data_IF_948155268589
#
_entry.id   IF_948155268589
#
_cell.length_a   1.000
_cell.length_b   1.000
_cell.length_c   1.000
_cell.angle_alpha   90.00
_cell.angle_beta   90.00
_cell.angle_gamma   90.00
#
_symmetry.space_group_name_H-M   'P 1'
#
loop_
_entity.id
_entity.type
_entity.pdbx_description
1 polymer ?
#
# COMPACT_ATOMS: atom_id res chain seq x y z
N UNK A 1 -28.28 17.27 17.92
CA UNK A 1 -28.50 18.77 17.27
C UNK A 1 -29.67 18.47 16.08
N UNK A 2 -30.76 17.98 16.73
CA UNK A 2 -32.10 17.27 15.75
C UNK A 2 -32.90 18.32 16.10
N UNK A 3 -33.33 19.56 16.76
CA UNK A 3 -34.56 20.09 17.20
C UNK A 3 -34.29 21.72 16.37
N UNK A 4 -33.70 22.14 15.47
CA UNK A 4 -33.80 23.76 15.35
C UNK A 4 -33.70 23.81 13.90
N UNK A 5 -33.75 23.45 12.85
CA UNK A 5 -34.76 23.37 11.43
C UNK A 5 -36.44 23.17 11.07
N UNK A 6 -36.84 24.06 12.02
CA UNK A 6 -38.21 24.38 11.54
C UNK A 6 -38.85 24.93 10.68
N UNK A 7 -37.99 24.29 9.52
CA UNK A 7 -38.26 24.25 7.70
C UNK A 7 -38.34 23.32 7.62
N UNK A 8 -39.67 23.06 6.21
CA UNK A 8 -39.69 21.61 5.66
C UNK A 8 -38.74 21.45 5.07
N UNK A 9 -38.05 20.13 5.33
CA UNK A 9 -36.62 19.88 4.33
C UNK A 9 -37.03 19.02 3.30
N UNK A 10 -38.13 19.83 2.52
CA UNK A 10 -38.77 19.50 1.22
C UNK A 10 -38.35 20.27 -0.31
N UNK A 11 -37.48 21.46 0.78
CA UNK A 11 -36.77 22.76 -0.37
C UNK A 11 -35.46 22.26 -0.15
N UNK A 12 -34.87 21.60 0.47
CA UNK A 12 -33.41 21.50 0.06
C UNK A 12 -33.13 20.28 -0.92
N UNK A 13 -32.52 20.35 -1.91
CA UNK A 13 -31.78 19.39 -3.12
C UNK A 13 -30.83 18.80 -2.44
N UNK A 14 -31.06 17.47 -2.64
CA UNK A 14 -29.84 16.56 -1.93
C UNK A 14 -30.07 15.30 -1.10
N UNK A 15 -31.09 16.61 0.12
CA UNK A 15 -31.31 15.32 1.10
C UNK A 15 -32.30 14.53 1.17
N UNK A 16 -31.98 12.83 1.93
CA UNK A 16 -32.86 12.08 2.04
C UNK A 16 -32.76 11.82 3.52
N UNK A 17 -34.36 11.68 3.68
CA UNK A 17 -34.92 11.82 5.14
C UNK A 17 -35.29 10.77 5.34
N UNK A 18 -35.66 9.85 6.33
CA UNK A 18 -37.09 8.91 6.77
C UNK A 18 -38.33 8.77 6.19
N UNK A 19 -38.64 9.94 5.65
CA UNK A 19 -39.99 9.99 4.52
C UNK A 19 -39.81 11.10 3.08
N UNK A 20 -38.76 11.31 2.76
CA UNK A 20 -38.56 12.19 1.67
C UNK A 20 -37.14 12.09 1.13
N UNK A 21 -37.06 11.94 -0.02
CA UNK A 21 -35.98 11.78 -0.99
C UNK A 21 -36.20 12.76 -2.01
N UNK A 22 -35.16 13.74 -2.07
CA UNK A 22 -35.32 15.07 -2.53
C UNK A 22 -34.81 14.81 -4.46
N UNK A 23 -34.83 15.14 -5.02
CA UNK A 23 -34.11 15.30 -6.33
C UNK A 23 -32.67 15.51 -6.39
N UNK A 24 -31.97 14.95 -6.83
CA UNK A 24 -30.14 14.86 -6.47
C UNK A 24 -29.88 16.47 -7.18
N UNK A 25 -29.15 17.27 -6.57
CA UNK A 25 -28.59 18.29 -6.91
C UNK A 25 -28.03 18.67 -7.85
N UNK A 26 -27.99 18.86 -8.95
CA UNK A 26 -26.92 19.25 -9.81
C UNK A 26 -26.02 19.88 -9.42
N UNK A 27 -26.03 20.73 -8.60
CA UNK A 27 -25.17 22.18 -8.20
C UNK A 27 -23.76 21.34 -7.55
N UNK A 28 -22.75 21.48 -7.82
CA UNK A 28 -21.41 21.16 -6.97
C UNK A 28 -21.13 22.57 -6.41
N UNK A 29 -20.83 22.67 -4.75
CA UNK A 29 -20.58 23.69 -4.50
C UNK A 29 -19.26 24.51 -4.25
N UNK A 30 -18.90 25.25 -4.38
CA UNK A 30 -17.29 25.86 -4.17
C UNK A 30 -17.02 25.63 -3.12
N UNK A 31 -15.45 24.80 -3.45
CA UNK A 31 -14.91 24.24 -1.98
C UNK A 31 -14.55 25.42 -0.90
N UNK A 32 -14.52 26.59 -1.85
CA UNK A 32 -13.34 27.58 -1.21
C UNK A 32 -14.60 28.10 -0.01
N UNK A 33 -16.05 27.78 -0.25
CA UNK A 33 -17.29 28.22 0.86
C UNK A 33 -17.40 27.05 2.08
N UNK A 34 -16.86 25.90 1.89
CA UNK A 34 -17.16 24.99 2.60
C UNK A 34 -16.18 25.21 4.17
N UNK A 35 -16.74 24.79 5.33
CA UNK A 35 -16.35 25.25 6.66
C UNK A 35 -15.25 24.15 6.76
N UNK A 36 -14.24 24.25 6.94
CA UNK A 36 -13.06 23.37 7.58
C UNK A 36 -13.45 23.30 8.93
N UNK A 37 -13.41 21.79 9.04
CA UNK A 37 -13.82 21.26 10.35
C UNK A 37 -12.28 21.22 11.22
N UNK A 38 -11.01 21.52 10.61
CA UNK A 38 -10.08 21.68 11.44
C UNK A 38 -10.17 23.28 12.11
N UNK A 39 -10.27 23.97 10.88
CA UNK A 39 -10.39 25.52 11.34
C UNK A 39 -11.87 26.07 12.21
N UNK A 40 -12.73 25.92 12.13
CA UNK A 40 -13.81 25.52 12.69
C UNK A 40 -13.66 25.43 14.57
N UNK A 41 -12.45 24.39 14.75
CA UNK A 41 -12.63 23.66 15.62
C UNK A 41 -13.52 22.57 16.18
N UNK A 42 -14.32 21.95 15.52
CA UNK A 42 -15.16 21.01 15.26
C UNK A 42 -14.27 19.59 15.55
N UNK A 43 -13.38 19.51 14.91
CA UNK A 43 -12.36 18.66 15.33
C UNK A 43 -11.09 18.40 16.08
N UNK A 44 -11.63 19.32 17.39
CA UNK A 44 -11.13 19.76 18.62
C UNK A 44 -11.00 18.39 19.42
N UNK A 45 -12.33 17.95 19.71
CA UNK A 45 -12.72 16.82 20.58
C UNK A 45 -11.93 15.72 20.38
N UNK A 46 -11.94 15.47 18.70
CA UNK A 46 -11.63 14.02 18.53
C UNK A 46 -10.02 13.75 18.18
N UNK A 47 -9.58 15.11 18.13
CA UNK A 47 -8.21 15.73 18.15
C UNK A 47 -7.24 15.33 19.71
N UNK A 48 -7.98 15.01 20.25
CA UNK A 48 -7.60 14.89 22.15
C UNK A 48 -7.34 13.05 21.86
N UNK A 49 -7.94 12.24 21.41
CA UNK A 49 -8.00 11.37 21.83
C UNK A 49 -7.43 10.20 20.08
N UNK A 50 -7.29 11.38 19.21
CA UNK A 50 -6.60 10.39 18.26
C UNK A 50 -5.29 11.21 17.59
N UNK A 51 -4.11 10.56 17.06
CA UNK A 51 -3.01 11.61 16.49
C UNK A 51 -3.31 11.35 14.89
N UNK A 52 -4.13 10.72 14.17
CA UNK A 52 -4.47 10.70 12.97
C UNK A 52 -5.52 11.41 12.44
N UNK A 53 -5.33 11.82 10.97
CA UNK A 53 -6.31 12.71 10.24
C UNK A 53 -6.39 12.24 9.23
N UNK A 54 -7.97 12.14 8.38
CA UNK A 54 -8.19 12.45 7.15
C UNK A 54 -8.04 13.77 6.67
N UNK A 55 -7.51 13.97 5.59
CA UNK A 55 -6.91 15.20 5.27
C UNK A 55 -7.75 15.64 3.91
N UNK A 56 -8.29 15.94 3.36
CA UNK A 56 -8.85 16.80 1.49
C UNK A 56 -8.36 17.41 1.27
N UNK A 57 -7.70 17.49 0.57
CA UNK A 57 -6.93 18.88 -0.38
C UNK A 57 -7.61 19.36 -1.77
N UNK A 58 -8.02 18.41 -2.22
CA UNK A 58 -9.02 18.28 -3.56
C UNK A 58 -9.78 17.20 -3.82
N UNK A 59 -11.06 17.50 -4.41
CA UNK A 59 -12.56 16.25 -4.40
C UNK A 59 -12.66 15.82 -5.71
N UNK A 60 -12.81 14.68 -6.14
CA UNK A 60 -13.17 14.20 -7.34
C UNK A 60 -12.22 13.54 -7.96
N UNK A 61 -12.43 12.96 -8.94
CA UNK A 61 -11.20 11.92 -9.89
C UNK A 61 -11.98 11.94 -11.29
N UNK A 62 -10.60 12.32 -12.42
CA UNK A 62 -11.22 11.87 -13.51
C UNK A 62 -10.87 10.70 -14.49
N UNK A 63 -10.61 10.01 -13.79
CA UNK A 63 -10.55 8.61 -14.55
C UNK A 63 -12.11 7.69 -13.84
N UNK A 64 -11.50 6.93 -14.86
CA UNK A 64 -13.30 5.85 -15.30
C UNK A 64 -12.84 4.57 -14.75
N UNK A 65 -12.46 4.10 -13.47
CA UNK A 65 -12.10 2.66 -12.87
C UNK A 65 -13.52 2.83 -12.90
N UNK A 66 -14.04 0.90 -13.31
CA UNK A 66 -15.67 0.56 -13.17
C UNK A 66 -15.86 0.21 -11.82
N UNK A 67 -14.79 0.08 -10.91
CA UNK A 67 -14.22 -0.69 -9.74
C UNK A 67 -14.85 0.39 -8.46
N UNK A 68 -14.43 1.87 -9.32
CA UNK A 68 -14.11 2.52 -8.30
C UNK A 68 -15.59 3.73 -8.03
N UNK A 69 -16.08 4.05 -6.47
CA UNK A 69 -16.58 5.14 -6.58
C UNK A 69 -17.03 6.59 -6.86
N UNK A 70 -15.56 7.12 -6.87
CA UNK A 70 -14.86 8.29 -7.25
C UNK A 70 -15.16 8.32 -8.25
N UNK A 71 -15.43 7.78 -9.32
CA UNK A 71 -15.13 7.70 -10.44
C UNK A 71 -16.67 7.83 -11.27
N UNK A 72 -17.75 8.05 -10.43
CA UNK A 72 -19.05 8.61 -10.62
C UNK A 72 -19.11 9.74 -10.89
N UNK A 73 -19.94 10.35 -11.97
CA UNK A 73 -20.86 11.44 -11.65
C UNK A 73 -19.88 12.70 -13.16
N UNK A 74 -19.72 13.55 -12.00
CA UNK A 74 -18.39 14.82 -12.82
C UNK A 74 -17.45 14.19 -12.84
N UNK A 75 -16.56 13.89 -14.26
CA UNK A 75 -15.11 13.85 -13.46
C UNK A 75 -14.12 15.08 -13.45
N UNK A 76 -14.87 15.82 -12.55
CA UNK A 76 -14.18 17.17 -12.49
C UNK A 76 -13.66 17.18 -11.34
N UNK A 77 -12.09 17.66 -11.18
CA UNK A 77 -11.43 17.91 -10.05
C UNK A 77 -11.79 19.15 -9.59
N UNK A 78 -11.75 19.64 -8.46
CA UNK A 78 -12.08 20.54 -8.09
C UNK A 78 -11.45 20.48 -6.41
N UNK A 79 -9.96 21.90 -6.51
CA UNK A 79 -9.35 21.88 -5.46
C UNK A 79 -9.57 22.91 -4.49
N UNK A 80 -9.08 22.68 -2.92
CA UNK A 80 -9.07 23.28 -1.68
C UNK A 80 -8.49 24.50 -2.28
N UNK A 81 -8.15 26.06 -1.62
CA UNK A 81 -7.36 27.24 -1.79
C UNK A 81 -5.76 26.78 -0.91
N UNK A 82 -4.97 26.90 -1.62
CA UNK A 82 -3.71 26.83 -1.10
C UNK A 82 -3.62 27.50 0.42
N UNK A 83 -3.61 28.51 0.48
CA UNK A 83 -3.83 29.78 1.38
C UNK A 83 -4.57 28.94 2.73
N UNK A 84 -5.72 28.11 2.29
CA UNK A 84 -6.57 26.99 3.09
C UNK A 84 -5.82 25.81 3.52
N UNK A 85 -5.51 25.69 3.03
CA UNK A 85 -4.35 24.00 3.20
C UNK A 85 -3.12 24.07 4.00
N UNK A 86 -2.71 25.79 3.75
CA UNK A 86 -1.31 25.79 4.54
C UNK A 86 -1.59 26.14 6.20
N UNK A 87 -3.05 27.11 6.73
CA UNK A 87 -3.88 27.02 7.63
C UNK A 87 -4.39 25.99 8.15
N UNK A 88 -4.94 24.99 7.50
CA UNK A 88 -5.10 23.60 8.22
C UNK A 88 -3.76 22.79 8.50
N UNK A 89 -2.53 23.16 8.04
CA UNK A 89 -1.46 22.26 8.06
C UNK A 89 -0.73 22.70 9.44
N UNK A 90 -0.93 23.81 9.03
CA UNK A 90 -0.50 24.94 10.73
C UNK A 90 -1.19 24.54 12.17
N UNK A 91 -3.06 24.20 11.86
CA UNK A 91 -3.28 23.73 12.76
C UNK A 91 -3.24 22.05 13.41
N UNK A 92 -2.86 21.57 12.20
CA UNK A 92 -2.31 19.65 12.46
C UNK A 92 -0.96 19.93 12.93
N UNK A 93 -0.21 20.78 12.59
CA UNK A 93 0.93 20.89 13.83
C UNK A 93 1.25 20.91 15.06
N UNK A 94 0.37 22.22 15.02
CA UNK A 94 -0.19 22.70 16.69
C UNK A 94 -0.88 21.39 17.11
N UNK A 95 -1.45 20.81 17.12
CA UNK A 95 -1.85 19.45 17.39
C UNK A 95 -1.39 18.64 17.73
N UNK A 96 -0.22 18.28 17.27
CA UNK A 96 0.58 17.54 17.05
C UNK A 96 0.28 16.16 16.25
N UNK A 97 -0.21 16.09 15.25
CA UNK A 97 -1.15 15.11 14.63
C UNK A 97 -0.04 14.28 14.20
N UNK A 98 0.15 12.66 13.96
CA UNK A 98 1.34 12.47 14.21
C UNK A 98 1.36 11.51 12.57
N UNK A 99 -0.59 11.17 12.50
CA UNK A 99 -0.74 10.63 10.92
C UNK A 99 -1.41 11.13 10.10
N UNK A 100 -1.31 11.12 9.11
CA UNK A 100 -2.05 12.81 8.20
C UNK A 100 -2.22 11.34 6.69
N UNK A 101 -3.81 10.98 6.63
CA UNK A 101 -4.03 10.17 5.59
C UNK A 101 -4.79 11.31 4.85
N UNK A 102 -4.25 11.44 3.71
CA UNK A 102 -4.50 12.67 2.08
C UNK A 102 -5.53 12.09 1.56
N UNK A 103 -6.70 12.59 1.53
CA UNK A 103 -7.83 11.92 0.80
C UNK A 103 -7.90 12.16 -0.83
N UNK A 104 -7.29 12.71 -1.10
CA UNK A 104 -6.96 12.79 -2.72
C UNK A 104 -6.73 11.50 -3.52
N UNK A 105 -7.77 10.97 -4.35
CA UNK A 105 -7.96 10.13 -5.16
C UNK A 105 -6.68 9.96 -6.24
N UNK A 106 -5.51 10.96 -6.38
CA UNK A 106 -4.81 10.62 -7.16
C UNK A 106 -3.97 12.01 -6.88
N UNK A 107 -3.18 11.47 -5.85
CA UNK A 107 -2.62 13.65 -5.05
C UNK A 107 -1.68 14.33 -6.74
N UNK A 108 -1.05 13.52 -6.87
CA UNK A 108 -0.12 14.07 -8.42
C UNK A 108 -0.89 13.83 -9.72
N UNK A 109 -2.19 14.29 -10.01
CA UNK A 109 -3.06 14.63 -10.81
C UNK A 109 -2.64 16.40 -11.68
N UNK A 110 -2.38 16.40 -10.63
CA UNK A 110 -2.02 18.11 -11.42
C UNK A 110 -0.48 18.47 -10.66
N UNK A 111 0.73 18.07 -11.57
CA UNK A 111 2.13 17.97 -11.00
C UNK A 111 2.76 19.34 -10.07
N UNK A 112 2.67 20.46 -10.63
CA UNK A 112 2.43 21.41 -10.47
C UNK A 112 1.75 22.12 -8.98
N UNK A 113 0.76 21.52 -8.59
CA UNK A 113 0.26 21.50 -7.41
C UNK A 113 1.00 20.88 -6.55
N UNK A 114 0.80 19.65 -6.81
CA UNK A 114 1.67 18.37 -5.96
C UNK A 114 2.26 19.17 -5.32
N UNK A 115 3.42 19.38 -6.48
CA UNK A 115 4.85 19.98 -5.74
C UNK A 115 4.76 21.64 -5.04
N UNK A 116 4.05 21.78 -5.37
CA UNK A 116 3.94 23.42 -4.45
C UNK A 116 3.30 23.00 -3.02
N UNK A 117 2.50 21.88 -3.17
CA UNK A 117 2.13 21.06 -1.56
C UNK A 117 3.21 20.85 -1.17
N UNK A 118 4.25 20.03 -1.78
CA UNK A 118 5.05 18.73 -1.57
C UNK A 118 6.33 19.54 -0.82
N UNK A 119 6.56 21.49 -1.21
CA UNK A 119 7.48 21.97 -0.67
C UNK A 119 6.50 22.65 0.77
N UNK A 120 5.20 22.93 0.75
CA UNK A 120 4.89 23.37 2.09
C UNK A 120 5.16 22.27 3.10
N UNK A 121 4.62 21.04 3.04
CA UNK A 121 5.19 19.66 3.73
C UNK A 121 6.40 19.99 3.82
N UNK A 122 7.10 19.98 3.16
CA UNK A 122 8.83 19.39 3.98
C UNK A 122 9.34 20.35 4.83
N UNK A 123 9.17 21.96 4.24
CA UNK A 123 9.48 23.32 4.74
C UNK A 123 8.65 23.41 6.47
N UNK A 124 7.24 22.58 6.24
CA UNK A 124 6.80 23.20 7.73
C UNK A 124 6.55 22.11 8.48
N UNK A 125 6.32 20.72 7.96
CA UNK A 125 6.09 19.21 8.94
C UNK A 125 6.94 19.11 9.45
N UNK A 126 7.01 18.67 11.16
CA UNK A 126 8.12 17.73 11.93
C UNK A 126 8.19 16.54 11.40
N UNK A 127 9.40 16.03 11.42
CA UNK A 127 9.89 14.77 11.24
C UNK A 127 8.99 13.48 11.46
N UNK A 128 8.17 13.70 12.77
CA UNK A 128 7.32 12.86 13.35
C UNK A 128 6.40 12.59 12.47
N UNK A 129 5.47 13.57 11.65
CA UNK A 129 4.35 13.86 10.95
C UNK A 129 4.60 12.81 9.77
N UNK A 130 3.93 11.58 9.92
CA UNK A 130 3.80 10.86 8.42
C UNK A 130 2.41 11.12 7.66
N UNK A 131 3.13 11.03 6.53
CA UNK A 131 1.29 11.61 5.30
C UNK A 131 1.60 10.16 4.22
N UNK A 132 0.29 10.00 4.30
CA UNK A 132 0.16 8.75 3.34
C UNK A 132 -1.05 9.35 2.20
N UNK A 133 -0.48 9.15 0.85
CA UNK A 133 -0.94 9.66 -0.35
C UNK A 133 -1.12 8.27 -1.59
N UNK A 134 -2.33 8.51 -2.13
CA UNK A 134 -2.68 8.02 -2.94
C UNK A 134 -2.59 8.75 -4.62
N UNK A 135 -1.47 7.61 -5.55
CA UNK A 135 -0.92 8.38 -6.62
C UNK A 135 -1.14 7.61 -7.61
N UNK A 136 -0.45 8.05 -8.52
CA UNK A 136 -0.05 7.14 -9.99
C UNK A 136 1.12 7.60 -10.52
N UNK A 137 1.95 6.19 -10.77
CA UNK A 137 2.71 5.85 -10.96
C UNK A 137 3.57 6.61 -12.38
N UNK A 138 2.59 6.63 -13.25
CA UNK A 138 2.80 7.04 -14.84
C UNK A 138 3.11 8.71 -14.50
N UNK A 139 3.02 9.40 -13.74
CA UNK A 139 2.10 10.96 -13.33
C UNK A 139 3.86 11.39 -12.51
N UNK A 140 4.29 10.21 -12.21
CA UNK A 140 5.85 10.71 -11.37
C UNK A 140 7.12 11.15 -12.72
N UNK A 141 7.07 12.34 -11.72
CA UNK A 141 8.67 13.05 -12.55
C UNK A 141 9.86 12.50 -11.99
N UNK A 142 11.16 12.73 -11.89
CA UNK A 142 12.56 13.18 -11.00
C UNK A 142 12.21 14.20 -9.65
N UNK A 143 11.64 15.44 -9.76
CA UNK A 143 11.69 16.18 -8.96
C UNK A 143 10.63 15.58 -8.18
N UNK A 144 9.74 15.34 -8.35
CA UNK A 144 8.45 14.77 -7.40
C UNK A 144 8.88 13.38 -6.62
N UNK A 145 9.69 12.62 -7.35
CA UNK A 145 10.53 11.53 -6.35
C UNK A 145 11.13 11.86 -5.35
N UNK A 146 11.90 13.23 -5.80
CA UNK A 146 12.83 13.24 -4.66
C UNK A 146 12.07 14.06 -3.29
N UNK A 147 11.31 14.31 -4.05
CA UNK A 147 10.53 15.09 -3.21
C UNK A 147 9.41 13.95 -1.91
N UNK A 148 9.23 12.71 -3.05
CA UNK A 148 8.61 12.09 -1.64
C UNK A 148 9.73 11.05 -0.98
N UNK A 149 11.23 11.01 -1.19
CA UNK A 149 12.06 10.77 -0.28
C UNK A 149 12.51 11.68 0.73
N UNK A 150 12.22 12.71 0.49
CA UNK A 150 12.53 13.68 1.80
C UNK A 150 11.69 13.82 2.27
N UNK A 151 10.22 13.72 2.54
CA UNK A 151 9.07 14.13 3.08
C UNK A 151 8.88 12.37 4.21
N UNK A 152 8.65 12.94 5.01
CA UNK A 152 8.21 11.35 5.79
C UNK A 152 7.34 10.97 5.41
N UNK A 153 6.79 10.20 4.23
CA UNK A 153 5.67 9.74 3.85
C UNK A 153 5.84 7.85 3.09
N UNK A 154 4.53 7.44 2.88
CA UNK A 154 4.09 5.83 2.15
C UNK A 154 3.72 6.86 1.48
N UNK A 155 3.73 6.05 -0.20
CA UNK A 155 3.04 6.17 -1.66
C UNK A 155 1.87 4.71 -1.51
N UNK A 156 0.68 4.90 -1.97
CA UNK A 156 -0.22 3.94 -2.27
C UNK A 156 -0.13 3.87 -3.66
N UNK A 157 -0.21 3.18 -4.50
CA UNK A 157 -0.14 3.17 -5.92
C UNK A 157 -0.89 2.20 -6.59
N UNK A 158 -2.20 2.42 -7.23
CA UNK A 158 -2.79 1.35 -7.57
C UNK A 158 -2.69 1.23 -9.02
N UNK A 159 -1.87 -0.37 -8.64
CA UNK A 159 -1.87 -1.37 -9.94
C UNK A 159 -2.97 -2.37 -10.71
N UNK A 160 -3.78 -2.89 -9.41
CA UNK A 160 -4.81 -3.44 -9.87
C UNK A 160 -5.15 -4.92 -10.09
N UNK A 161 -4.27 -5.04 -11.37
CA UNK A 161 -3.63 -6.36 -12.13
C UNK A 161 -2.55 -5.60 -13.25
N UNK A 162 -1.44 -6.80 -13.47
CA UNK A 162 -0.58 -6.28 -14.33
C UNK A 162 -1.06 -6.73 -15.81
N UNK A 163 -2.05 -7.42 -15.92
CA UNK A 163 -2.78 -7.89 -17.54
C UNK A 163 -3.49 -6.85 -18.25
N UNK A 164 -3.02 -6.16 -19.09
CA UNK A 164 -3.85 -5.49 -19.96
C UNK A 164 -5.27 -5.27 -20.73
N UNK A 165 -5.73 -6.98 -20.70
CA UNK A 165 -6.83 -6.86 -21.03
C UNK A 165 -8.11 -6.85 -19.88
N UNK A 166 -7.93 -7.39 -18.88
CA UNK A 166 -8.17 -7.33 -17.43
C UNK A 166 -8.21 -5.92 -17.08
N UNK A 167 -7.17 -4.94 -16.94
CA UNK A 167 -7.51 -3.39 -17.03
C UNK A 167 -7.73 -2.40 -17.92
N UNK A 168 -8.11 -3.19 -19.25
CA UNK A 168 -8.92 -2.25 -20.10
C UNK A 168 -10.45 -2.71 -19.90
N UNK A 169 -10.93 -3.77 -19.64
CA UNK A 169 -12.42 -4.11 -19.00
C UNK A 169 -12.89 -3.37 -17.59
N UNK A 170 -12.21 -2.78 -17.00
CA UNK A 170 -12.20 -1.63 -15.96
C UNK A 170 -11.93 -0.62 -16.21
N UNK A 171 -11.39 0.00 -17.18
CA UNK A 171 -11.44 1.41 -17.60
C UNK A 171 -10.01 1.87 -17.60
N UNK A 172 -8.79 1.15 -17.11
CA UNK A 172 -7.91 1.73 -16.69
C UNK A 172 -6.70 1.50 -18.18
N UNK A 173 -5.93 2.47 -18.27
CA UNK A 173 -4.96 2.62 -19.02
C UNK A 173 -3.87 2.09 -18.73
N UNK A 174 -2.74 1.02 -19.00
CA UNK A 174 -1.68 0.33 -18.39
C UNK A 174 -0.91 0.17 -19.75
N UNK A 175 0.33 0.99 -19.30
CA UNK A 175 1.77 0.51 -20.09
C UNK A 175 2.84 0.01 -18.47
N UNK A 176 2.60 -1.54 -18.80
CA UNK A 176 3.86 -1.95 -18.00
C UNK A 176 5.37 -1.26 -18.24
N UNK A 177 5.82 -0.84 -19.23
CA UNK A 177 7.26 -0.91 -19.06
C UNK A 177 7.15 0.93 -18.17
N UNK A 178 6.16 1.77 -18.70
CA UNK A 178 6.36 2.49 -18.13
C UNK A 178 6.10 2.58 -16.36
N UNK A 179 4.87 2.12 -15.94
CA UNK A 179 5.27 1.75 -15.02
C UNK A 179 6.20 1.27 -14.03
N UNK A 180 6.96 -0.01 -14.02
CA UNK A 180 8.39 -0.31 -14.17
C UNK A 180 9.14 0.60 -13.56
N UNK A 181 9.17 1.53 -15.09
CA UNK A 181 10.66 2.70 -14.89
C UNK A 181 10.23 3.40 -13.87
N UNK A 182 8.76 4.02 -13.95
CA UNK A 182 8.25 5.25 -12.88
C UNK A 182 8.66 4.51 -11.22
N UNK A 183 8.02 3.50 -10.98
CA UNK A 183 8.22 2.55 -9.70
C UNK A 183 9.69 2.25 -9.30
N UNK A 184 10.25 1.92 -9.93
CA UNK A 184 11.87 2.42 -9.78
C UNK A 184 12.39 3.42 -9.62
N UNK A 185 11.72 4.57 -10.26
CA UNK A 185 12.28 5.89 -9.86
C UNK A 185 12.02 5.87 -8.68
N UNK A 186 10.89 5.89 -8.26
CA UNK A 186 10.52 5.85 -6.58
C UNK A 186 11.25 5.31 -5.79
N UNK A 187 11.97 3.71 -6.18
CA UNK A 187 12.74 3.01 -5.47
C UNK A 187 13.76 3.13 -5.52
N UNK A 188 14.51 4.18 -6.17
CA UNK A 188 16.34 4.22 -6.36
C UNK A 188 16.49 5.65 -5.57
N UNK A 189 15.17 6.38 -5.42
CA UNK A 189 15.65 7.71 -4.70
C UNK A 189 15.28 7.03 -2.94
N UNK A 190 14.44 6.35 -2.71
CA UNK A 190 14.49 5.55 -1.27
C UNK A 190 12.98 6.21 -0.82
N UNK A 191 11.97 6.61 -1.56
CA UNK A 191 10.30 7.03 -1.44
C UNK A 191 9.92 5.60 -0.86
N UNK A 192 9.43 5.14 -0.22
CA UNK A 192 8.49 3.94 0.70
C UNK A 192 7.21 3.69 -0.14
N UNK A 193 6.71 3.02 -0.95
CA UNK A 193 5.58 2.89 -1.64
C UNK A 193 4.72 1.39 -1.31
N UNK A 194 3.87 1.29 -1.63
CA UNK A 194 3.01 -0.07 -1.57
C UNK A 194 2.14 0.07 -2.98
N UNK A 195 1.62 -1.52 -3.23
CA UNK A 195 0.74 -1.75 -4.35
C UNK A 195 -0.23 -2.14 -4.11
N UNK A 196 -1.51 -1.68 -4.80
CA UNK A 196 -2.66 -1.98 -4.33
C UNK A 196 -2.87 -3.19 -5.66
N UNK A 197 -3.95 -4.61 -5.43
CA UNK A 197 -4.15 -5.53 -6.49
C UNK A 197 -5.74 -5.80 -6.07
N UNK A 198 -6.32 -6.49 -6.89
CA UNK A 198 -8.00 -6.68 -6.93
C UNK A 198 -7.60 -8.13 -7.55
N UNK A 199 -7.84 -9.04 -6.22
CA UNK A 199 -8.87 -10.51 -6.91
C UNK A 199 -9.95 -10.17 -7.53
N UNK A 200 -10.65 -10.78 -8.06
CA UNK A 200 -11.59 -10.98 -9.22
C UNK A 200 -12.58 -10.04 -10.33
N UNK A 201 -11.51 -8.92 -10.69
CA UNK A 201 -11.93 -8.53 -11.63
C UNK A 201 -12.12 -8.80 -12.70
N UNK A 202 -13.30 -8.64 -13.38
CA UNK A 202 -13.61 -8.82 -15.45
C UNK A 202 -12.59 -9.63 -15.87
N UNK A 203 -12.84 -10.99 -16.65
CA UNK A 203 -11.62 -11.09 -17.07
C UNK A 203 -10.64 -11.66 -16.34
N UNK A 204 -10.33 -11.21 -15.29
CA UNK A 204 -9.19 -11.92 -14.76
C UNK A 204 -9.38 -13.57 -14.12
N UNK A 205 -8.27 -14.27 -14.08
CA UNK A 205 -8.12 -15.74 -13.71
C UNK A 205 -6.62 -16.22 -12.78
N UNK A 206 -7.28 -17.27 -12.00
CA UNK A 206 -5.45 -17.72 -11.25
C UNK A 206 -4.37 -17.44 -11.80
N UNK A 207 -4.49 -17.66 -13.73
CA UNK A 207 -3.15 -17.73 -14.00
C UNK A 207 -2.80 -15.71 -14.24
N UNK A 208 -3.56 -15.21 -14.01
CA UNK A 208 -3.43 -13.53 -14.88
C UNK A 208 -3.06 -12.83 -13.48
N UNK A 209 -3.99 -13.75 -12.09
CA UNK A 209 -3.90 -12.88 -10.62
C UNK A 209 -2.15 -13.99 -10.20
N UNK A 210 -2.24 -14.78 -10.46
CA UNK A 210 -0.45 -15.19 -9.92
C UNK A 210 0.96 -14.27 -10.63
N UNK A 211 0.34 -13.94 -12.14
CA UNK A 211 1.39 -13.15 -12.67
C UNK A 211 1.50 -11.56 -11.68
N UNK A 212 0.62 -10.99 -11.83
CA UNK A 212 0.10 -10.08 -11.38
C UNK A 212 1.32 -9.87 -9.42
N UNK A 213 0.57 -10.90 -8.87
CA UNK A 213 1.52 -10.68 -7.61
C UNK A 213 3.33 -10.95 -7.66
N UNK A 214 3.49 -11.57 -8.69
CA UNK A 214 4.50 -11.83 -8.86
C UNK A 214 5.74 -10.98 -9.67
N UNK A 215 4.19 -10.11 -10.38
CA UNK A 215 5.25 -8.59 -10.97
C UNK A 215 5.06 -7.82 -10.14
N UNK A 216 4.05 -7.68 -9.25
CA UNK A 216 4.35 -6.37 -7.34
C UNK A 216 5.22 -6.85 -7.00
N UNK A 217 5.48 -7.66 -6.81
CA UNK A 217 6.65 -8.68 -5.81
C UNK A 217 8.08 -7.70 -6.14
N UNK A 218 8.62 -8.36 -8.09
CA UNK A 218 9.52 -7.82 -8.81
C UNK A 218 9.67 -6.35 -8.81
N UNK A 219 8.53 -5.40 -8.37
CA UNK A 219 9.25 -3.97 -8.15
C UNK A 219 9.61 -3.92 -6.34
N UNK A 220 9.41 -4.60 -6.04
CA UNK A 220 10.21 -4.46 -4.45
C UNK A 220 9.24 -3.57 -3.43
N UNK A 221 7.96 -3.27 -3.89
CA UNK A 221 7.31 -2.80 -2.66
C UNK A 221 7.60 -2.77 -1.29
N UNK A 222 7.32 -1.58 -0.22
CA UNK A 222 7.77 -1.88 1.20
C UNK A 222 6.22 -2.98 1.79
N UNK A 223 5.32 -2.69 0.72
CA UNK A 223 3.64 -3.44 0.87
C UNK A 223 3.25 -3.88 -0.24
N UNK A 224 2.16 -4.85 0.14
CA UNK A 224 1.37 -5.71 -0.95
C UNK A 224 -0.12 -5.41 -0.70
N UNK A 225 -0.99 -4.37 -0.53
CA UNK A 225 -2.44 -4.30 -0.54
C UNK A 225 -3.26 -5.04 -1.40
N UNK A 226 -3.74 -6.08 -0.74
CA UNK A 226 -5.01 -7.15 -2.09
C UNK A 226 -5.90 -7.60 -1.83
N UNK A 227 -7.02 -7.05 -2.24
CA UNK A 227 -8.59 -6.53 -2.20
C UNK A 227 -9.03 -7.96 -3.18
N UNK A 228 -10.48 -8.25 -2.36
CA UNK A 228 -11.40 -9.22 -2.93
C UNK A 228 -12.67 -8.12 -3.24
N UNK A 229 -12.38 -7.92 -4.95
CA UNK A 229 -13.56 -7.37 -5.49
C UNK A 229 -15.00 -7.36 -4.91
N UNK A 230 -14.89 -6.22 -4.26
CA UNK A 230 -16.49 -5.73 -3.57
C UNK A 230 -17.32 -4.82 -4.70
N UNK A 231 -18.82 -5.31 -4.94
CA UNK A 231 -19.08 -4.28 -5.98
C UNK A 231 -20.01 -3.51 -5.19
N UNK A 232 -19.26 -2.33 -4.97
CA UNK A 232 -19.98 -1.35 -4.30
C UNK A 232 -21.41 -0.48 -5.09
N UNK A 233 -22.33 -0.12 -4.11
CA UNK A 233 -23.56 0.18 -5.01
C UNK A 233 -23.47 1.39 -5.88
N UNK A 234 -23.89 1.48 -7.36
CA UNK A 234 -23.50 2.20 -7.84
C UNK A 234 -22.17 2.87 -8.51
N UNK A 235 -21.34 1.71 -8.84
CA UNK A 235 -20.25 1.83 -8.92
C UNK A 235 -20.21 1.25 -10.79
N UNK A 236 -19.84 1.20 -11.83
CA UNK A 236 -19.89 0.76 -13.06
C UNK A 236 -20.33 -0.78 -13.22
N UNK A 237 -18.99 -1.42 -12.14
CA UNK A 237 -19.27 -2.95 -12.10
C UNK A 237 -20.51 -3.31 -11.27
N UNK A 238 -20.72 -2.63 -10.35
CA UNK A 238 -22.33 -2.89 -9.78
C UNK A 238 -23.30 -2.87 -10.39
N UNK A 239 -23.34 -1.76 -11.34
CA UNK A 239 -24.34 -1.93 -11.92
C UNK A 239 -24.61 -2.61 -13.51
N UNK A 240 -23.24 -3.42 -13.82
CA UNK A 240 -23.27 -4.04 -14.91
C UNK A 240 -22.81 -5.87 -14.90
N UNK A 241 -23.17 -5.82 -13.51
CA UNK A 241 -22.65 -7.34 -12.36
C UNK A 241 -22.89 -8.54 -13.06
N UNK A 242 -24.40 -8.51 -13.76
CA UNK A 242 -25.09 -9.56 -14.35
C UNK A 242 -24.68 -9.16 -15.60
N UNK A 243 -24.04 -8.18 -16.53
CA UNK A 243 -23.49 -8.13 -18.07
C UNK A 243 -22.10 -9.22 -17.95
N UNK A 244 -21.22 -8.86 -17.06
CA UNK A 244 -19.91 -9.27 -16.77
C UNK A 244 -19.94 -10.66 -15.80
N UNK A 245 -20.87 -11.36 -15.60
CA UNK A 245 -21.51 -12.43 -14.93
C UNK A 245 -20.68 -12.49 -13.66
N UNK A 246 -20.88 -11.64 -13.20
CA UNK A 246 -19.99 -11.45 -11.51
C UNK A 246 -21.30 -11.91 -10.43
N UNK A 247 -20.25 -12.81 -9.54
CA UNK A 247 -21.52 -13.49 -8.81
C UNK A 247 -21.01 -12.72 -7.26
N UNK A 248 -21.72 -12.01 -6.28
CA UNK A 248 -21.69 -11.20 -5.19
C UNK A 248 -22.17 -12.29 -4.45
N UNK A 249 -21.46 -12.24 -3.03
CA UNK A 249 -21.81 -13.09 -1.84
C UNK A 249 -22.95 -12.09 -1.19
N UNK A 250 -23.69 -12.87 0.03
CA UNK A 250 -24.67 -12.38 0.73
C UNK A 250 -23.79 -11.47 2.05
N UNK A 251 -22.64 -11.35 1.73
CA UNK A 251 -22.25 -10.20 3.22
C UNK A 251 -22.51 -8.39 2.49
N UNK A 252 -22.36 -7.85 3.55
CA UNK A 252 -22.89 -6.60 3.58
C UNK A 252 -21.37 -5.71 2.05
N UNK A 253 -20.70 -6.12 1.64
CA UNK A 253 -19.42 -5.39 1.32
C UNK A 253 -19.89 -6.45 -0.20
N UNK A 254 -20.60 -7.13 -0.55
CA UNK A 254 -20.91 -7.72 -1.56
C UNK A 254 -19.72 -8.10 -2.34
N UNK A 255 -18.68 -9.09 -1.59
CA UNK A 255 -17.50 -9.24 -2.41
C UNK A 255 -17.49 -10.53 -3.40
N UNK A 256 -16.63 -10.40 -4.71
CA UNK A 256 -16.55 -11.83 -5.29
C UNK A 256 -16.35 -12.66 -5.00
N UNK A 257 -17.90 -13.86 -5.21
CA UNK A 257 -17.44 -15.05 -5.00
C UNK A 257 -17.29 -16.48 -6.06
N UNK A 258 -17.49 -16.03 -7.45
CA UNK A 258 -17.16 -15.73 -8.06
C UNK A 258 -17.17 -15.18 -9.73
N UNK A 259 -16.27 -15.30 -10.97
CA UNK A 259 -16.51 -15.13 -12.59
C UNK A 259 -16.55 -15.60 -13.02
N UNK A 260 -17.05 -15.67 -14.88
CA UNK A 260 -16.93 -16.49 -15.52
C UNK A 260 -15.76 -17.34 -15.84
N UNK A 261 -14.46 -16.46 -15.46
CA UNK A 261 -13.33 -16.61 -15.57
C UNK A 261 -12.25 -16.68 -14.24
N UNK A 262 -13.15 -16.83 -13.02
CA UNK A 262 -12.11 -16.83 -12.12
C UNK A 262 -13.09 -17.75 -11.13
N UNK A 263 -13.24 -19.34 -11.24
CA UNK A 263 -14.00 -19.98 -10.37
C UNK A 263 -13.94 -19.73 -9.12
N UNK A 264 -14.83 -19.95 -7.90
CA UNK A 264 -15.06 -19.96 -6.53
C UNK A 264 -13.57 -20.42 -5.89
N UNK A 265 -13.31 -21.87 -6.58
CA UNK A 265 -12.39 -22.77 -5.68
C UNK A 265 -10.86 -21.98 -6.50
N UNK A 266 -10.66 -20.97 -7.60
CA UNK A 266 -9.88 -20.12 -7.49
C UNK A 266 -9.88 -18.87 -6.98
N UNK A 267 -10.55 -18.22 -6.90
CA UNK A 267 -10.49 -17.62 -5.57
C UNK A 267 -10.61 -17.56 -4.42
N UNK A 268 -10.65 -19.00 -3.86
CA UNK A 268 -9.86 -19.69 -2.51
C UNK A 268 -8.80 -19.76 -2.69
N UNK A 269 -7.97 -20.49 -3.32
CA UNK A 269 -6.34 -20.06 -3.90
C UNK A 269 -6.18 -18.56 -3.64
N UNK A 270 -6.40 -17.94 -4.66
CA UNK A 270 -5.97 -17.13 -4.66
C UNK A 270 -6.38 -15.56 -3.40
N UNK A 271 -6.91 -16.12 -2.81
CA UNK A 271 -7.21 -15.74 -1.16
C UNK A 271 -5.90 -16.06 -0.25
N UNK A 272 -6.01 -17.56 -0.53
CA UNK A 272 -4.58 -18.44 0.07
C UNK A 272 -3.25 -17.79 -0.36
N UNK A 273 -3.24 -17.89 -1.20
CA UNK A 273 -1.66 -16.81 -1.69
C UNK A 273 -1.86 -15.34 -1.10
N UNK A 274 -3.25 -14.64 -1.25
CA UNK A 274 -3.31 -13.49 -0.57
C UNK A 274 -2.64 -13.36 0.95
N UNK A 275 -3.19 -14.30 1.66
CA UNK A 275 -2.86 -14.37 3.37
C UNK A 275 -1.28 -14.59 3.17
N UNK A 276 -0.58 -15.39 2.61
CA UNK A 276 0.99 -15.66 2.36
C UNK A 276 1.06 -14.58 2.39
N UNK A 277 0.98 -13.61 1.13
CA UNK A 277 2.03 -12.34 0.48
C UNK A 277 1.31 -11.67 2.11
N UNK A 278 0.07 -11.13 2.82
CA UNK A 278 -0.31 -10.09 3.46
C UNK A 278 0.84 -10.35 5.20
N UNK A 279 0.87 -11.82 5.05
CA UNK A 279 1.61 -11.65 6.49
C UNK A 279 3.21 -12.40 6.42
N UNK A 280 3.49 -12.74 5.25
CA UNK A 280 4.67 -13.31 5.29
C UNK A 280 5.37 -12.13 4.12
N UNK A 281 5.31 -11.28 3.62
CA UNK A 281 5.36 -9.97 2.98
C UNK A 281 5.46 -8.73 3.34
N UNK A 282 4.14 -8.71 3.49
CA UNK A 282 3.58 -7.18 4.23
C UNK A 282 4.07 -6.82 5.22
N UNK A 283 3.21 -7.90 6.31
CA UNK A 283 3.72 -7.83 7.65
C UNK A 283 4.89 -7.98 8.31
N UNK A 284 5.18 -9.21 7.39
CA UNK A 284 7.22 -9.81 7.72
C UNK A 284 7.85 -9.17 7.01
N UNK A 285 7.82 -7.48 6.31
CA UNK A 285 8.76 -6.79 6.08
C UNK A 285 9.56 -7.30 5.07
N UNK A 286 9.14 -8.27 4.17
CA UNK A 286 10.37 -8.94 3.44
C UNK A 286 11.06 -8.98 2.19
N UNK A 287 10.77 -7.59 1.82
CA UNK A 287 10.75 -7.08 0.61
C UNK A 287 12.24 -6.78 0.19
N UNK A 288 13.21 -6.30 0.87
CA UNK A 288 14.49 -6.38 0.88
C UNK A 288 15.41 -7.85 0.43
N UNK A 289 15.02 -8.98 1.21
CA UNK A 289 15.45 -9.63 0.84
C UNK A 289 14.69 -11.41 0.29
N UNK A 290 13.57 -11.47 -0.03
CA UNK A 290 12.91 -12.43 -0.60
C UNK A 290 13.39 -12.72 -1.66
N UNK A 291 13.92 -11.69 -2.61
CA UNK A 291 14.54 -11.89 -3.87
C UNK A 291 15.70 -13.01 -3.83
N UNK A 292 16.62 -13.07 -2.76
CA UNK A 292 17.09 -14.06 -2.61
C UNK A 292 16.93 -15.65 -2.28
N UNK A 293 15.72 -15.88 -1.67
CA UNK A 293 14.86 -17.02 -2.09
C UNK A 293 15.02 -17.42 -2.99
N UNK A 294 13.79 -16.42 -3.91
CA UNK A 294 13.13 -16.79 -4.83
C UNK A 294 14.33 -17.52 -5.68
N UNK A 295 15.58 -16.71 -5.80
CA UNK A 295 16.41 -17.04 -7.19
C UNK A 295 17.21 -18.16 -6.63
N UNK A 296 17.48 -18.34 -5.20
CA UNK A 296 17.98 -19.31 -4.72
C UNK A 296 17.45 -20.76 -5.00
N UNK A 297 15.88 -20.81 -5.02
CA UNK A 297 14.59 -22.23 -5.14
C UNK A 297 14.52 -21.89 -6.56
N UNK A 298 14.74 -21.05 -7.09
CA UNK A 298 14.07 -20.94 -8.38
C UNK A 298 12.47 -21.09 -8.49
N UNK A 299 11.83 -20.43 -7.66
CA UNK A 299 10.86 -20.61 -7.56
C UNK A 299 9.61 -18.99 -7.41
N UNK A 300 8.58 -18.66 -7.53
CA UNK A 300 8.17 -17.84 -7.89
C UNK A 300 7.19 -17.34 -6.55
N UNK A 301 6.94 -16.08 -6.15
CA UNK A 301 6.81 -15.26 -5.01
C UNK A 301 5.12 -15.93 -4.72
N UNK A 302 4.53 -16.13 -5.31
CA UNK A 302 2.81 -16.67 -5.29
C UNK A 302 2.96 -18.50 -5.14
N UNK A 303 4.39 -18.61 -5.43
CA UNK A 303 4.84 -20.36 -4.82
C UNK A 303 5.19 -20.27 -3.74
N UNK A 304 6.32 -19.43 -3.70
CA UNK A 304 6.80 -19.38 -1.97
C UNK A 304 5.72 -18.93 -0.97
N UNK A 305 4.31 -17.79 -1.22
CA UNK A 305 3.68 -17.72 0.28
C UNK A 305 2.44 -18.70 0.19
N UNK A 306 2.30 -19.67 -1.12
CA UNK A 306 1.54 -20.68 -1.00
C UNK A 306 2.37 -22.19 -0.16
N UNK A 307 3.47 -22.13 -0.64
CA UNK A 307 4.11 -23.34 0.17
C UNK A 307 4.17 -22.62 1.88
N UNK A 308 4.33 -21.26 2.23
CA UNK A 308 4.46 -20.73 3.47
C UNK A 308 3.18 -21.31 4.01
N UNK A 309 2.14 -20.86 3.69
CA UNK A 309 1.11 -20.86 4.10
C UNK A 309 0.28 -22.72 4.33
N UNK A 310 1.15 -23.48 3.13
CA UNK A 310 0.67 -25.09 3.53
C UNK A 310 1.82 -25.13 4.95
N UNK A 311 2.97 -24.63 5.16
CA UNK A 311 3.95 -25.26 6.04
C UNK A 311 3.15 -24.71 7.39
N UNK A 312 2.89 -23.30 7.33
CA UNK A 312 1.95 -22.83 8.68
C UNK A 312 0.57 -23.80 9.11
N UNK A 313 -0.20 -24.50 7.91
CA UNK A 313 -1.00 -25.42 8.37
C UNK A 313 -0.96 -26.73 8.78
N UNK A 314 0.42 -27.43 8.33
CA UNK A 314 0.94 -28.67 8.49
C UNK A 314 1.55 -28.82 9.96
N UNK A 315 2.21 -27.39 10.02
CA UNK A 315 3.10 -27.17 11.39
C UNK A 315 1.98 -26.71 12.70
N UNK A 316 0.91 -26.41 12.78
CA UNK A 316 -0.36 -25.91 13.62
C UNK A 316 0.29 -24.20 13.91
N UNK A 317 1.15 -23.76 13.16
CA UNK A 317 1.40 -22.23 13.34
C UNK A 317 0.28 -21.33 13.45
N UNK A 318 0.42 -20.52 13.29
CA UNK A 318 -0.48 -19.55 13.51
C UNK A 318 -0.33 -17.96 13.46
N UNK A 319 -0.96 -17.25 12.80
CA UNK A 319 -0.88 -15.83 12.46
C UNK A 319 -0.58 -15.07 14.10
N UNK A 320 -0.60 -15.40 15.05
CA UNK A 320 -0.71 -14.71 16.60
C UNK A 320 0.75 -14.75 16.93
N UNK A 321 1.76 -15.63 16.06
CA UNK A 321 3.00 -15.96 16.59
C UNK A 321 3.79 -14.98 16.01
N UNK A 322 5.12 -14.58 16.81
CA UNK A 322 5.90 -13.56 16.10
C UNK A 322 6.29 -14.25 14.58
N UNK A 323 6.08 -13.04 13.83
CA UNK A 323 6.20 -12.93 11.90
C UNK A 323 7.64 -13.66 11.66
N UNK A 324 8.47 -12.79 12.45
CA UNK A 324 10.15 -12.44 11.95
C UNK A 324 10.86 -14.33 12.39
N UNK A 325 9.79 -15.05 13.88
CA UNK A 325 10.39 -15.96 14.17
C UNK A 325 9.54 -17.37 12.90
N UNK A 326 8.43 -17.06 12.58
CA UNK A 326 8.04 -17.92 11.53
C UNK A 326 8.85 -17.79 10.20
N UNK A 327 9.08 -16.51 9.82
CA UNK A 327 9.95 -16.45 8.58
C UNK A 327 11.28 -17.22 8.74
N UNK A 328 12.07 -16.89 9.89
CA UNK A 328 13.22 -18.02 10.21
C UNK A 328 12.99 -19.55 10.09
N UNK A 329 11.97 -19.86 10.82
CA UNK A 329 11.63 -21.11 11.08
C UNK A 329 11.54 -21.92 9.83
N UNK A 330 10.60 -20.89 8.78
CA UNK A 330 10.10 -21.65 7.76
C UNK A 330 11.27 -21.62 6.11
N UNK A 331 12.19 -20.65 6.48
CA UNK A 331 13.22 -20.62 5.58
C UNK A 331 14.28 -21.31 6.03
N UNK A 332 14.62 -21.57 7.24
CA UNK A 332 15.41 -22.78 7.51
C UNK A 332 15.31 -24.46 6.95
N UNK A 333 13.25 -24.84 7.48
CA UNK A 333 12.74 -25.73 6.68
C UNK A 333 13.01 -26.01 5.73
N UNK A 334 12.77 -24.83 4.96
CA UNK A 334 12.59 -24.85 2.65
C UNK A 334 13.93 -25.49 2.81
N UNK A 335 14.95 -24.40 2.93
CA UNK A 335 16.76 -24.38 2.26
C UNK A 335 16.86 -25.92 3.13
N UNK A 336 16.80 -26.67 4.05
CA UNK A 336 17.12 -28.06 4.36
C UNK A 336 16.36 -29.06 3.40
N UNK A 337 15.18 -28.82 3.09
CA UNK A 337 14.55 -30.00 1.96
C UNK A 337 15.13 -29.70 0.85
N UNK A 338 15.69 -28.74 0.71
CA UNK A 338 16.22 -28.39 -0.85
C UNK A 338 17.57 -28.20 -1.22
N UNK A 339 18.47 -29.29 0.15
CA UNK A 339 18.98 -29.25 -0.31
C UNK A 339 20.37 -27.78 -0.05
N UNK A 340 19.91 -26.35 0.44
CA UNK A 340 20.93 -25.36 0.15
C UNK A 340 21.02 -25.12 1.31
N UNK A 341 21.00 -25.98 2.71
CA UNK A 341 21.31 -25.24 4.17
C UNK A 341 22.73 -24.81 3.93
N UNK A 342 23.82 -25.19 3.02
CA UNK A 342 25.01 -24.45 3.40
C UNK A 342 24.63 -22.94 2.70
N UNK A 343 23.42 -22.49 2.87
CA UNK A 343 23.61 -21.43 2.36
C UNK A 343 22.57 -20.47 3.51
N UNK A 344 22.61 -21.03 4.52
CA UNK A 344 21.14 -20.75 5.66
C UNK A 344 22.44 -19.50 6.03
N UNK A 345 23.64 -19.66 6.80
CA UNK A 345 23.75 -19.04 7.22
C UNK A 345 24.16 -17.24 6.65
N UNK A 346 24.47 -17.52 6.00
CA UNK A 346 24.23 -16.10 4.54
C UNK A 346 22.79 -15.24 5.04
N UNK A 347 21.77 -16.51 4.45
CA UNK A 347 20.21 -16.10 4.47
C UNK A 347 19.61 -15.33 5.33
N UNK A 348 20.05 -16.22 6.68
CA UNK A 348 19.40 -15.46 8.10
C UNK A 348 20.01 -14.51 8.70
N UNK A 349 21.83 -14.69 7.98
CA UNK A 349 22.22 -13.21 8.82
C UNK A 349 21.46 -12.04 7.87
N UNK A 350 21.24 -12.29 6.74
CA UNK A 350 20.56 -11.03 5.37
C UNK A 350 18.96 -10.94 6.08
N UNK A 351 18.04 -11.71 6.62
CA UNK A 351 17.15 -11.64 7.05
C UNK A 351 16.84 -10.84 8.31
N UNK A 352 18.09 -11.42 9.29
CA UNK A 352 18.12 -10.94 10.92
C UNK A 352 18.94 -9.46 10.59
N UNK A 353 20.00 -9.31 9.54
CA UNK A 353 20.02 -7.47 9.15
C UNK A 353 18.67 -6.41 9.23
N UNK A 354 18.01 -7.44 8.03
CA UNK A 354 16.97 -6.23 7.54
C UNK A 354 15.83 -6.11 8.81
N UNK A 355 15.64 -7.29 9.50
CA UNK A 355 14.55 -7.60 10.94
C UNK A 355 15.23 -6.33 11.69
N UNK A 356 16.18 -6.19 11.61
CA UNK A 356 16.71 -5.83 12.87
C UNK A 356 16.89 -3.40 12.38
N UNK A 357 17.25 -3.66 10.97
CA UNK A 357 16.77 -1.96 10.22
C UNK A 357 15.26 -1.58 10.75
N UNK A 358 14.21 -2.57 10.48
CA UNK A 358 13.14 -2.56 10.68
C UNK A 358 12.67 -2.35 12.43
N UNK A 359 13.14 -3.12 12.76
CA UNK A 359 12.58 -3.06 14.35
C UNK A 359 13.36 -1.65 14.72
N UNK A 360 14.58 -0.76 13.94
CA UNK A 360 14.80 0.11 14.99
C UNK A 360 14.72 1.40 14.12
N UNK A 361 14.26 1.17 13.20
CA UNK A 361 13.09 2.42 12.39
C UNK A 361 11.51 2.30 12.49
N UNK A 362 11.12 1.16 13.13
CA UNK A 362 9.69 1.06 13.42
C UNK A 362 9.63 1.84 15.15
N UNK A 363 10.39 1.29 16.02
CA UNK A 363 10.71 1.78 17.65
C UNK A 363 11.15 2.84 18.27
N UNK A 364 12.67 2.72 17.31
CA UNK A 364 13.51 4.12 17.70
C UNK A 364 14.38 3.17 18.72
N UNK A 365 14.24 1.81 18.99
CA UNK A 365 15.32 1.73 20.34
C UNK A 365 16.42 0.25 19.43
N UNK A 366 17.77 0.70 20.03
CA UNK A 366 18.26 -0.44 19.68
C UNK A 366 18.28 -1.39 19.62
N UNK A 367 18.58 -2.30 18.78
CA UNK A 367 18.59 -3.81 18.38
C UNK A 367 19.98 -4.47 18.63
N UNK A 368 20.65 -5.47 19.38
CA UNK A 368 22.20 -6.34 18.87
C UNK A 368 21.58 -7.92 17.76
N UNK A 369 21.96 -7.47 16.99
CA UNK A 369 22.36 -8.95 16.06
C UNK A 369 23.32 -9.69 16.16
N UNK A 370 22.88 -11.07 15.28
CA UNK A 370 24.35 -12.18 15.65
C UNK A 370 24.27 -12.55 14.29
N UNK A 371 25.30 -12.20 13.55
CA UNK A 371 25.75 -12.52 11.93
C UNK A 371 26.81 -12.98 12.07
N UNK A 372 26.62 -14.05 10.82
CA UNK A 372 27.46 -14.87 10.49
C UNK A 372 28.61 -13.98 9.71
N UNK A 373 27.88 -13.13 8.70
CA UNK A 373 28.76 -11.92 7.89
C UNK A 373 28.87 -10.62 8.24
N UNK A 374 29.47 -9.66 8.28
CA UNK A 374 29.62 -8.09 8.79
C UNK A 374 28.15 -7.71 7.57
N UNK A 375 27.73 -6.92 8.64
CA UNK A 375 26.77 -5.90 7.22
C UNK A 375 27.15 -5.18 6.54
N UNK A 376 28.39 -4.54 5.64
CA UNK A 376 28.87 -4.21 5.10
C UNK A 376 29.17 -5.26 3.96
N UNK A 377 29.10 -6.59 4.01
CA UNK A 377 29.59 -7.54 2.97
C UNK A 377 27.70 -8.53 2.71
N UNK A 378 27.16 -7.56 3.30
CA UNK A 378 25.69 -8.50 3.53
C UNK A 378 25.13 -7.44 2.19
N UNK A 379 25.26 -6.26 1.96
CA UNK A 379 24.84 -5.10 0.70
C UNK A 379 25.26 -5.80 0.01
N UNK A 380 26.08 -6.66 -0.33
CA UNK A 380 26.17 -7.24 -1.92
C UNK A 380 25.52 -8.08 -2.23
N UNK A 381 24.41 -9.13 -1.62
CA UNK A 381 23.57 -10.11 -1.89
C UNK A 381 22.20 -8.82 -2.63
N UNK A 382 22.62 -7.75 -2.81
CA UNK A 382 21.65 -7.15 -4.14
C UNK A 382 22.23 -6.71 -4.74
N UNK A 383 23.56 -7.38 -5.04
CA UNK A 383 23.84 -7.18 -6.63
C UNK A 383 23.98 -8.78 -6.92
N UNK A 384 24.36 -9.86 -5.72
CA UNK A 384 24.99 -10.79 -6.02
C UNK A 384 24.06 -12.17 -5.77
N UNK A 385 24.14 -13.36 -6.49
CA UNK A 385 23.68 -14.19 -6.17
C UNK A 385 23.87 -15.30 -4.98
N UNK A 386 22.71 -15.36 -4.08
CA UNK A 386 23.32 -16.00 -2.14
C UNK A 386 24.57 -17.13 -2.38
N UNK A 387 24.44 -18.05 -3.75
CA UNK A 387 25.36 -18.86 -3.71
C UNK A 387 26.91 -18.51 -4.39
N UNK A 388 26.80 -17.20 -5.35
CA UNK A 388 28.13 -16.43 -5.23
C UNK A 388 28.93 -15.85 -3.98
N UNK A 389 27.79 -15.09 -3.34
CA UNK A 389 28.29 -14.71 -1.94
C UNK A 389 28.71 -15.32 -1.07
N UNK A 390 28.50 -16.37 -0.83
CA UNK A 390 29.17 -17.86 -0.05
C UNK A 390 30.10 -18.15 -0.79
N UNK A 391 30.63 -18.03 -1.95
CA UNK A 391 31.73 -18.96 -2.25
C UNK A 391 32.97 -17.78 -2.75
N UNK A 392 32.12 -16.54 -2.18
CA UNK A 392 33.33 -15.40 -2.72
C UNK A 392 33.40 -14.51 -1.16
N UNK A 393 32.64 -14.12 -0.39
CA UNK A 393 32.63 -13.62 0.83
C UNK A 393 32.87 -14.57 1.88
N UNK A 394 34.15 -14.38 2.78
CA UNK A 394 34.52 -15.20 4.02
C UNK A 394 33.79 -14.65 5.08
N UNK A 395 32.95 -16.23 5.78
CA UNK A 395 32.44 -15.69 6.87
C UNK A 395 33.02 -14.84 8.12
N UNK A 396 32.12 -14.28 8.92
CA UNK A 396 32.59 -13.00 10.05
C UNK A 396 32.20 -12.72 10.96
N UNK A 397 31.81 -13.61 12.10
CA UNK A 397 30.84 -13.74 13.24
C UNK A 397 31.46 -12.19 13.87
N UNK A 398 29.82 -11.19 13.88
CA UNK A 398 29.99 -10.69 14.70
C UNK A 398 28.54 -9.97 15.40
N UNK A 399 28.69 -9.19 16.42
CA UNK A 399 27.51 -8.73 16.93
C UNK A 399 26.72 -7.61 17.04
N UNK A 400 27.07 -6.55 15.95
CA UNK A 400 27.01 -5.23 15.33
C UNK A 400 25.40 -5.35 16.45
N UNK A 401 25.36 -3.65 17.16
CA UNK A 401 24.23 -2.80 17.62
C UNK A 401 24.11 -2.48 16.37
N UNK A 402 22.37 -1.99 16.14
CA UNK A 402 22.10 -1.17 15.30
C UNK A 402 21.21 -0.15 15.85
N UNK A 403 21.47 0.83 15.42
CA UNK A 403 20.65 2.19 15.97
C UNK A 403 20.09 3.00 15.03
N UNK A 404 19.35 4.27 15.49
CA UNK A 404 18.92 5.27 14.47
C UNK A 404 19.56 6.46 14.97
N UNK A 405 20.02 7.10 14.34
CA UNK A 405 21.25 8.55 15.15
C UNK A 405 21.01 9.52 13.94
N UNK A 406 20.40 10.46 13.91
CA UNK A 406 20.17 11.98 13.01
C UNK A 406 19.15 11.20 12.19
N UNK A 407 18.18 10.03 11.82
CA UNK A 407 17.85 9.77 11.08
C UNK A 407 18.37 8.97 9.99
N UNK A 408 19.63 8.05 10.28
CA UNK A 408 20.39 7.14 10.00
C UNK A 408 20.38 5.81 10.15
N UNK A 409 20.36 4.81 9.85
CA UNK A 409 20.95 3.44 10.46
C UNK A 409 22.54 3.79 10.70
N UNK A 410 22.92 3.24 12.15
CA UNK A 410 24.03 3.01 12.25
C UNK A 410 24.29 1.58 12.63
N UNK A 411 25.93 1.26 12.54
CA UNK A 411 26.39 -0.36 13.60
C UNK A 411 27.24 -0.20 14.16
N UNK A 412 27.18 -0.40 15.68
CA UNK A 412 28.54 -0.69 16.18
C UNK A 412 28.87 -1.82 16.67
#
# INVERSE_FOLDING_TARGET
HNNQLGGTNDQIEGIITRNYVSPVSSRLPELSRLHSPFLTGEADGVLRSYDSVLWELTRGCPFACAFCFESRGKRTVRDYPLDRIQKELDYLIKKDVCNVFVLDPTFNLNPERAKTIMRMLIARAPEHMHFTFEIRAELVDEELADMFAELNCSLQIGLQSCDEEVLKTIGRHFDRELFSEKVRLLASRGAAFGLDIIIGLPKDNLKRFRNTVNYAVSLMPSNIDCFLLSLLPGTELALRADEYGLVPGDDVERTIVSTPTFSEKDISIALSVRRGMDFFYTKGQSCMWIHCVLETLNITACNLFSLFVKWMDQTGRTEDEDIWVLQDDFIQSLFEKTQNAKLLPAMKSFMELHQGICYVTDTGEPVRLDLSYRPEDLSKLDEMSLAEFVKTVKAHRCSPTVVLEDSEIRFY
#
